data_IF_197884213567
#
_entry.id   IF_197884213567
#
_cell.length_a   1.000
_cell.length_b   1.000
_cell.length_c   1.000
_cell.angle_alpha   90.00
_cell.angle_beta   90.00
_cell.angle_gamma   90.00
#
_symmetry.space_group_name_H-M   'P 1'
#
loop_
_entity.id
_entity.type
_entity.pdbx_description
1 polymer ?
#
# COMPACT_ATOMS: atom_id res chain seq x y z
N UNK A 1 -1.92 -13.51 20.01
CA UNK A 1 -2.70 -15.17 18.63
C UNK A 1 -1.38 -15.80 18.01
N UNK A 2 0.09 -14.77 17.90
CA UNK A 2 0.83 -15.65 17.22
C UNK A 2 1.94 -16.61 18.18
N UNK A 3 2.02 -15.75 19.66
CA UNK A 3 1.85 -17.31 20.57
C UNK A 3 1.39 -18.30 20.69
N UNK A 4 0.01 -18.10 20.40
CA UNK A 4 -0.73 -19.48 20.55
C UNK A 4 -0.44 -20.63 19.95
N UNK A 5 -0.48 -19.30 18.18
CA UNK A 5 -0.43 -20.08 16.91
C UNK A 5 1.05 -21.35 16.78
N UNK A 6 2.09 -20.28 17.64
CA UNK A 6 3.41 -20.84 17.50
C UNK A 6 3.23 -22.48 18.56
N UNK A 7 2.58 -22.22 19.80
CA UNK A 7 1.78 -23.59 20.74
C UNK A 7 1.50 -24.21 20.26
N UNK A 8 0.97 -24.35 19.20
CA UNK A 8 -0.01 -25.38 18.67
C UNK A 8 1.52 -25.79 17.61
N UNK A 9 2.46 -25.62 17.68
CA UNK A 9 3.51 -26.05 16.79
C UNK A 9 3.75 -25.77 15.49
N UNK A 10 3.00 -24.47 15.12
CA UNK A 10 3.26 -23.67 13.86
C UNK A 10 4.49 -23.23 13.66
N UNK A 11 5.42 -23.29 12.52
CA UNK A 11 6.63 -22.69 12.22
C UNK A 11 6.65 -21.07 11.97
N UNK A 12 7.54 -20.47 12.37
CA UNK A 12 8.08 -19.31 12.16
C UNK A 12 7.24 -19.04 10.50
N UNK A 13 7.49 -20.00 9.95
CA UNK A 13 7.95 -19.79 8.17
C UNK A 13 6.38 -19.36 8.05
N UNK A 14 5.40 -20.39 8.47
CA UNK A 14 4.03 -20.03 8.29
C UNK A 14 3.39 -18.80 9.05
N UNK A 15 3.57 -18.60 9.75
CA UNK A 15 3.18 -17.21 10.42
C UNK A 15 3.42 -16.30 9.77
N UNK A 16 4.76 -16.23 9.29
CA UNK A 16 5.38 -15.01 8.27
C UNK A 16 4.72 -14.82 7.37
N UNK A 17 4.26 -16.22 6.22
CA UNK A 17 3.06 -16.44 5.17
C UNK A 17 1.60 -15.98 5.54
N UNK A 18 1.23 -16.09 6.57
CA UNK A 18 -0.11 -15.55 7.00
C UNK A 18 0.26 -14.14 7.35
N UNK A 19 1.23 -13.62 7.61
CA UNK A 19 1.43 -11.75 7.91
C UNK A 19 1.55 -11.17 6.50
N UNK A 20 2.27 -11.61 5.42
CA UNK A 20 2.13 -11.14 4.08
C UNK A 20 1.53 -11.39 3.56
N UNK A 21 0.11 -12.37 3.53
CA UNK A 21 -0.81 -12.78 2.85
C UNK A 21 -1.72 -11.49 3.45
N UNK A 22 -1.88 -11.28 4.62
CA UNK A 22 -2.54 -9.83 5.34
C UNK A 22 -2.33 -8.51 4.83
N UNK A 23 -1.01 -8.91 4.74
CA UNK A 23 -0.71 -7.12 4.17
C UNK A 23 -0.56 -6.98 2.89
N UNK A 24 -0.47 -8.21 1.98
CA UNK A 24 -0.43 -7.91 0.54
C UNK A 24 -2.08 -7.87 -0.07
N UNK A 25 -3.00 -8.27 1.19
CA UNK A 25 -4.77 -7.90 0.37
C UNK A 25 -4.61 -6.34 0.77
N UNK A 26 -3.90 -6.10 2.07
CA UNK A 26 -4.48 -4.59 2.50
C UNK A 26 -3.77 -3.79 1.20
N UNK A 27 -2.35 -3.86 1.08
CA UNK A 27 -1.59 -3.55 -0.17
C UNK A 27 -2.90 -3.34 -1.12
N UNK A 28 -3.09 -4.46 -1.42
CA UNK A 28 -4.15 -4.43 -2.91
C UNK A 28 -5.31 -3.59 -2.66
N UNK A 29 -5.76 -3.93 -1.78
CA UNK A 29 -7.06 -2.93 -1.76
C UNK A 29 -6.71 -1.17 -1.72
N UNK A 30 -5.89 -0.90 -0.87
CA UNK A 30 -5.24 0.69 -1.17
C UNK A 30 -5.30 0.89 -2.20
N UNK A 31 -4.06 -0.17 -3.41
CA UNK A 31 -4.02 0.45 -4.52
C UNK A 31 -5.10 0.60 -5.00
N UNK A 32 -6.26 -0.13 -5.25
CA UNK A 32 -7.40 -0.38 -5.99
C UNK A 32 -8.23 0.82 -5.90
N UNK A 33 -8.53 1.46 -4.35
CA UNK A 33 -9.14 2.58 -4.20
C UNK A 33 -8.32 4.00 -4.34
N UNK A 34 -6.92 4.11 -3.87
CA UNK A 34 -5.92 4.50 -4.96
C UNK A 34 -5.78 5.36 -5.97
N UNK A 35 -6.15 4.57 -7.26
CA UNK A 35 -5.86 4.10 -8.15
C UNK A 35 -7.14 5.06 -8.73
N UNK A 36 -8.56 4.46 -7.82
CA UNK A 36 -9.89 5.08 -8.46
C UNK A 36 -9.95 6.79 -8.14
N UNK A 37 -9.32 6.84 -6.51
CA UNK A 37 -9.64 8.10 -6.66
C UNK A 37 -8.51 8.80 -7.38
N UNK A 38 -7.12 8.65 -7.33
CA UNK A 38 -6.57 9.11 -8.30
C UNK A 38 -6.70 9.65 -9.46
N UNK A 39 -7.17 8.45 -10.22
CA UNK A 39 -7.25 8.96 -11.60
C UNK A 39 -8.81 9.48 -11.60
N UNK A 40 -9.65 9.05 -11.08
CA UNK A 40 -11.15 9.85 -10.66
C UNK A 40 -10.65 11.33 -10.73
N UNK A 41 -9.87 11.69 -9.99
CA UNK A 41 -9.89 13.18 -9.66
C UNK A 41 -8.91 13.57 -10.51
N UNK A 42 -8.23 12.74 -11.39
CA UNK A 42 -7.23 13.49 -12.69
C UNK A 42 -8.39 13.33 -13.82
N UNK A 43 -9.55 12.94 -14.16
CA UNK A 43 -10.24 12.60 -15.12
C UNK A 43 -11.31 13.52 -14.72
N UNK A 44 -11.89 13.96 -13.83
CA UNK A 44 -12.49 14.92 -13.27
C UNK A 44 -12.04 16.56 -13.90
N UNK A 45 -10.59 16.51 -13.25
CA UNK A 45 -9.81 17.83 -13.48
C UNK A 45 -9.64 18.04 -15.34
N UNK A 46 -9.15 16.71 -15.96
CA UNK A 46 -9.79 16.94 -17.59
C UNK A 46 -11.01 17.33 -18.10
N UNK A 47 -11.79 16.88 -17.63
CA UNK A 47 -13.26 17.18 -18.47
C UNK A 47 -13.90 18.44 -17.75
N UNK A 48 -13.81 18.67 -16.47
CA UNK A 48 -14.18 19.55 -15.93
C UNK A 48 -13.10 21.25 -15.88
N UNK A 49 -12.24 20.94 -16.17
CA UNK A 49 -11.18 22.08 -15.59
C UNK A 49 -11.80 22.89 -14.65
N UNK A 50 -11.91 21.76 -13.47
CA UNK A 50 -12.13 22.80 -12.22
C UNK A 50 -11.40 23.54 -11.39
N UNK A 51 -9.78 23.35 -11.71
CA UNK A 51 -8.80 24.08 -11.61
C UNK A 51 -8.55 25.23 -12.68
N UNK A 52 -9.10 26.14 -12.99
CA UNK A 52 -8.71 26.80 -13.53
C UNK A 52 -7.77 28.27 -13.09
N UNK A 53 -6.44 28.67 -14.06
CA UNK A 53 -5.71 29.74 -13.73
C UNK A 53 -6.06 30.73 -14.62
N UNK A 54 -5.38 31.88 -13.91
CA UNK A 54 -5.38 33.46 -14.31
C UNK A 54 -4.35 33.23 -15.04
N UNK A 55 -5.12 33.31 -16.91
CA UNK A 55 -4.22 33.64 -17.85
C UNK A 55 -3.29 34.76 -17.52
N UNK A 56 -3.04 35.65 -17.24
CA UNK A 56 -2.91 36.93 -16.47
C UNK A 56 -1.26 36.83 -16.36
N UNK A 57 -0.91 35.88 -14.93
CA UNK A 57 -0.10 35.19 -14.52
C UNK A 57 0.54 33.70 -14.76
N UNK A 58 -0.10 33.05 -15.78
CA UNK A 58 0.52 31.74 -15.94
C UNK A 58 -0.05 31.20 -17.75
N UNK A 59 -0.03 32.48 -18.65
CA UNK A 59 -0.49 32.17 -20.28
C UNK A 59 -1.47 30.81 -20.41
N UNK A 60 -1.53 29.82 -19.23
CA UNK A 60 -2.43 28.85 -19.48
C UNK A 60 -4.28 29.33 -18.46
N UNK A 61 -5.24 28.88 -19.58
CA UNK A 61 -6.44 28.50 -18.85
C UNK A 61 -6.83 27.48 -17.88
N UNK A 62 -6.09 26.41 -17.55
CA UNK A 62 -6.23 25.58 -16.87
C UNK A 62 -5.24 24.70 -16.80
N UNK A 63 -5.34 24.12 -15.45
CA UNK A 63 -4.16 23.04 -15.45
C UNK A 63 -3.99 21.89 -16.00
N UNK A 64 -3.54 21.93 -16.82
CA UNK A 64 -3.64 20.76 -18.03
C UNK A 64 -3.04 18.89 -17.13
N UNK A 65 -3.97 18.31 -17.35
CA UNK A 65 -3.66 16.87 -16.89
C UNK A 65 -3.50 15.55 -17.65
N UNK A 66 -1.62 15.49 -17.94
CA UNK A 66 -1.84 14.37 -18.75
C UNK A 66 -1.89 13.09 -17.76
N UNK A 67 -2.52 11.85 -17.91
CA UNK A 67 -2.48 10.63 -17.66
C UNK A 67 -1.78 9.13 -18.45
N UNK A 68 -0.57 9.33 -18.37
CA UNK A 68 0.19 8.17 -18.99
C UNK A 68 0.12 6.89 -18.35
N UNK A 69 -0.48 6.42 -18.85
CA UNK A 69 -0.89 4.58 -18.56
C UNK A 69 0.46 3.34 -18.37
N UNK A 70 2.02 4.23 -18.37
CA UNK A 70 2.89 3.32 -18.22
C UNK A 70 3.42 3.82 -16.63
N UNK A 71 3.47 5.29 -16.19
CA UNK A 71 3.14 5.85 -15.21
C UNK A 71 2.75 5.39 -13.89
N UNK A 72 1.38 4.86 -14.21
CA UNK A 72 0.19 4.37 -13.13
C UNK A 72 0.47 3.02 -13.09
N UNK A 73 1.15 2.38 -14.50
CA UNK A 73 1.37 1.22 -14.17
C UNK A 73 3.22 0.97 -12.69
N UNK A 74 3.90 2.22 -13.38
CA UNK A 74 4.88 1.92 -12.87
C UNK A 74 5.19 2.46 -11.36
N UNK A 75 4.17 3.27 -10.98
CA UNK A 75 3.97 3.59 -9.54
C UNK A 75 3.29 2.35 -9.07
N UNK A 76 2.21 1.86 -9.32
CA UNK A 76 1.65 0.71 -8.26
C UNK A 76 2.07 -0.47 -8.47
N UNK A 77 3.22 -1.03 -9.19
CA UNK A 77 4.98 -2.17 -9.47
C UNK A 77 5.68 -1.20 -8.05
N UNK A 78 5.99 -0.46 -8.21
CA UNK A 78 6.94 0.23 -7.11
C UNK A 78 6.27 0.56 -6.01
N UNK A 79 4.89 0.50 -5.69
CA UNK A 79 4.38 0.79 -4.62
C UNK A 79 4.06 -0.26 -3.63
N UNK A 80 4.31 -1.35 -4.21
CA UNK A 80 3.77 -2.96 -4.53
C UNK A 80 5.43 -3.57 -3.41
N UNK A 81 6.58 -3.47 -4.59
CA UNK A 81 7.63 -3.29 -3.96
C UNK A 81 8.36 -2.90 -2.60
N UNK A 82 8.23 -1.58 -2.56
CA UNK A 82 8.40 -1.12 -1.73
C UNK A 82 7.44 -1.13 -0.26
N UNK A 83 6.27 -1.67 -0.26
CA UNK A 83 5.43 -1.98 0.94
C UNK A 83 5.92 -3.42 1.02
N UNK A 84 6.44 -4.60 -0.02
CA UNK A 84 6.83 -5.43 0.32
C UNK A 84 8.17 -5.49 1.48
N UNK A 85 9.00 -4.91 0.83
CA UNK A 85 10.41 -4.67 1.58
C UNK A 85 10.41 -4.72 2.55
N UNK A 86 9.61 -3.70 3.36
CA UNK A 86 8.48 -2.51 4.46
C UNK A 86 8.30 -3.80 5.43
N UNK A 87 7.52 -4.61 4.84
CA UNK A 87 7.06 -5.88 5.37
C UNK A 87 7.83 -7.10 5.73
N UNK A 88 9.11 -6.79 4.98
CA UNK A 88 9.62 -8.26 5.35
C UNK A 88 10.63 -7.75 6.58
N UNK A 89 10.74 -6.67 7.14
CA UNK A 89 11.82 -6.33 8.02
C UNK A 89 10.80 -6.19 9.66
N UNK A 90 9.57 -6.23 9.79
CA UNK A 90 8.83 -6.94 10.88
C UNK A 90 8.21 -8.36 10.55
N UNK A 91 8.02 -8.75 9.45
CA UNK A 91 8.19 -10.10 9.24
C UNK A 91 9.03 -11.32 9.90
N UNK A 92 10.28 -10.67 9.55
CA UNK A 92 12.02 -11.15 10.42
C UNK A 92 11.68 -10.96 11.79
N UNK A 93 11.40 -9.95 12.22
CA UNK A 93 11.28 -9.76 13.91
C UNK A 93 10.41 -10.81 14.39
N UNK A 94 9.14 -11.17 13.48
CA UNK A 94 7.85 -12.12 13.96
C UNK A 94 8.75 -13.59 14.69
N UNK A 95 9.81 -14.09 13.73
CA UNK A 95 10.67 -14.71 14.12
C UNK A 95 11.20 -14.80 15.11
N UNK A 96 12.00 -14.01 15.64
CA UNK A 96 12.13 -13.24 16.99
C UNK A 96 11.28 -13.50 18.17
N UNK A 97 10.04 -13.55 18.07
CA UNK A 97 9.27 -13.55 19.47
C UNK A 97 9.32 -14.91 20.01
N UNK A 98 10.31 -15.24 21.11
CA UNK A 98 10.00 -15.81 21.65
C UNK A 98 8.59 -16.76 22.56
N UNK A 99 7.68 -17.86 22.49
CA UNK A 99 6.62 -18.56 22.87
C UNK A 99 6.44 -18.01 24.48
N UNK A 100 7.28 -18.06 24.71
CA UNK A 100 7.04 -18.28 26.29
C UNK A 100 6.78 -16.68 26.66
N UNK A 101 7.09 -15.69 26.46
CA UNK A 101 6.80 -14.59 26.70
C UNK A 101 5.07 -13.89 26.10
N UNK A 102 4.80 -14.82 25.33
CA UNK A 102 3.61 -14.64 24.81
C UNK A 102 2.20 -14.95 25.33
N UNK A 103 2.64 -16.10 26.17
CA UNK A 103 1.45 -16.79 27.15
C UNK A 103 1.39 -16.54 28.33
N UNK A 104 2.47 -15.53 29.25
CA UNK A 104 2.48 -15.00 30.18
C UNK A 104 2.13 -13.58 30.34
N UNK A 105 0.63 -13.83 30.38
CA UNK A 105 -0.33 -12.30 30.22
C UNK A 105 0.39 -11.81 31.74
N UNK A 106 0.68 -10.73 31.66
CA UNK A 106 0.11 -10.63 33.24
C UNK A 106 -1.21 -9.32 33.01
#
# INVERSE_FOLDING_TARGET
>A
MIGMLKAFGMTDLSVMKIFLYNAMYLVGIGLLLGNILGLGLGFLQYYTHVFALDQTSYYLSYVPVEIHLVDVILLNVATVLICMIVLLVPSLLVSKISPLKAIRFK
#
